data_IF_158438988492
#
_entry.id   IF_158438988492
#
_cell.length_a   1.000
_cell.length_b   1.000
_cell.length_c   1.000
_cell.angle_alpha   90.00
_cell.angle_beta   90.00
_cell.angle_gamma   90.00
#
_symmetry.space_group_name_H-M   'P 1'
#
loop_
_entity.id
_entity.type
_entity.pdbx_description
1 polymer ?
#
# COMPACT_ATOMS: atom_id res chain seq x y z
N UNK A 1 9.45 21.79 2.01
CA UNK A 1 9.54 20.80 2.94
C UNK A 1 7.89 20.78 2.92
N UNK A 2 7.25 19.79 2.89
CA UNK A 2 5.89 19.82 3.51
C UNK A 2 5.91 19.86 4.55
N UNK A 3 5.22 20.63 5.00
CA UNK A 3 5.21 20.52 6.92
C UNK A 3 3.88 19.86 7.51
N UNK A 4 3.50 19.59 6.58
CA UNK A 4 2.83 18.16 7.28
C UNK A 4 3.56 16.88 7.14
N UNK A 5 4.41 16.58 6.11
CA UNK A 5 4.97 15.39 5.50
C UNK A 5 5.58 15.01 6.99
N UNK A 6 6.53 16.23 7.14
CA UNK A 6 7.87 16.14 8.47
C UNK A 6 7.03 16.16 9.26
N UNK A 7 5.95 16.53 9.80
CA UNK A 7 5.58 16.72 11.19
C UNK A 7 5.16 14.73 11.57
N UNK A 8 4.91 14.42 10.41
CA UNK A 8 4.20 12.85 10.31
C UNK A 8 5.11 11.96 10.10
N UNK A 9 6.09 12.23 9.37
CA UNK A 9 7.15 11.23 10.05
C UNK A 9 8.49 11.77 11.13
N UNK A 10 8.14 12.72 12.12
CA UNK A 10 8.22 13.24 12.93
C UNK A 10 7.90 12.58 14.06
N UNK A 11 6.24 12.40 13.88
CA UNK A 11 5.30 11.44 14.71
C UNK A 11 5.99 10.03 14.81
N UNK A 12 6.25 9.33 13.33
CA UNK A 12 6.99 7.62 12.99
C UNK A 12 8.12 8.10 13.99
N UNK A 13 8.70 8.52 14.12
CA UNK A 13 10.14 8.35 14.97
C UNK A 13 9.84 8.19 16.32
N UNK A 14 8.93 9.51 17.29
CA UNK A 14 8.73 9.27 18.25
C UNK A 14 7.78 8.17 18.72
N UNK A 15 6.95 7.69 17.65
CA UNK A 15 6.16 6.96 18.23
C UNK A 15 7.08 5.40 18.63
N UNK A 16 8.15 4.90 17.23
CA UNK A 16 9.65 4.26 17.50
C UNK A 16 10.20 4.08 18.67
N UNK A 17 10.14 5.29 19.09
CA UNK A 17 11.14 5.15 20.17
C UNK A 17 10.06 5.37 21.69
N UNK A 18 9.14 5.62 21.65
CA UNK A 18 8.09 5.37 22.80
C UNK A 18 8.08 4.20 22.89
N UNK A 19 7.77 3.46 21.65
CA UNK A 19 7.77 1.96 22.33
C UNK A 19 8.67 1.32 22.34
N UNK A 20 10.16 1.53 21.96
CA UNK A 20 10.90 0.42 22.42
C UNK A 20 11.63 0.83 23.79
N UNK A 21 11.30 2.18 24.22
CA UNK A 21 11.49 2.60 25.61
C UNK A 21 10.80 1.99 26.73
N UNK A 22 9.51 1.45 25.83
CA UNK A 22 8.62 1.15 27.54
C UNK A 22 8.84 -0.72 27.63
N UNK A 23 9.92 -1.27 26.61
CA UNK A 23 10.58 -2.15 26.46
C UNK A 23 11.96 -2.95 27.07
N UNK A 24 12.79 -1.52 27.05
CA UNK A 24 13.87 -1.12 27.19
C UNK A 24 14.96 -2.43 27.99
N UNK A 25 14.35 -3.08 28.97
CA UNK A 25 14.89 -4.13 29.86
C UNK A 25 14.94 -5.33 28.60
N UNK A 26 13.75 -5.72 28.35
CA UNK A 26 13.67 -7.02 27.59
C UNK A 26 14.54 -6.75 26.06
N UNK A 27 14.92 -5.29 25.90
CA UNK A 27 15.56 -4.96 24.37
C UNK A 27 17.16 -5.35 24.51
N UNK A 28 17.58 -4.75 25.65
CA UNK A 28 19.12 -5.00 26.50
C UNK A 28 19.15 -6.34 26.40
N UNK A 29 18.40 -6.93 27.78
CA UNK A 29 18.80 -8.76 27.68
C UNK A 29 18.67 -9.53 26.26
N UNK A 30 17.97 -9.11 25.18
CA UNK A 30 18.24 -9.94 24.10
C UNK A 30 19.61 -9.18 23.29
N UNK A 31 19.83 -8.22 23.29
CA UNK A 31 20.85 -7.71 22.69
C UNK A 31 22.07 -8.20 23.42
N UNK A 32 22.34 -8.51 24.48
CA UNK A 32 23.38 -9.07 25.77
C UNK A 32 23.42 -10.41 24.89
N UNK A 33 22.37 -11.35 24.74
CA UNK A 33 22.38 -12.72 24.48
C UNK A 33 22.93 -12.35 23.08
N UNK A 34 23.04 -11.71 22.20
CA UNK A 34 23.58 -11.56 20.74
C UNK A 34 24.91 -11.47 20.50
N UNK A 35 25.28 -10.45 21.59
CA UNK A 35 26.30 -9.68 21.57
C UNK A 35 27.55 -10.76 22.69
N UNK A 36 27.08 -11.84 23.28
CA UNK A 36 27.59 -12.73 23.64
C UNK A 36 27.70 -13.67 22.46
N UNK A 37 26.90 -13.88 22.08
CA UNK A 37 27.13 -15.01 20.64
C UNK A 37 27.76 -14.54 19.22
N UNK A 38 28.36 -13.04 19.61
CA UNK A 38 29.39 -12.75 18.39
C UNK A 38 30.43 -12.87 19.15
N UNK A 39 30.67 -12.98 20.45
CA UNK A 39 31.82 -12.86 20.82
C UNK A 39 32.49 -14.02 20.23
N UNK A 40 31.62 -15.09 19.93
CA UNK A 40 32.15 -16.49 20.35
C UNK A 40 33.15 -16.55 18.50
N UNK A 41 32.53 -15.45 17.65
CA UNK A 41 32.36 -15.69 15.87
C UNK A 41 33.48 -14.37 15.37
N UNK A 42 33.42 -13.39 15.69
CA UNK A 42 34.14 -12.39 15.26
C UNK A 42 34.23 -11.19 15.97
N UNK A 43 35.95 -10.82 16.46
CA UNK A 43 35.79 -9.70 16.97
C UNK A 43 35.87 -8.38 16.54
N UNK A 44 35.82 -7.95 15.32
CA UNK A 44 35.46 -6.87 14.53
C UNK A 44 33.95 -6.71 14.60
N UNK A 45 32.91 -7.74 14.33
CA UNK A 45 31.73 -7.22 14.79
C UNK A 45 30.78 -7.13 15.70
N UNK A 46 31.94 -8.04 17.11
CA UNK A 46 31.37 -7.29 18.27
C UNK A 46 31.65 -5.90 18.80
N UNK A 47 32.43 -5.38 18.43
CA UNK A 47 32.96 -3.87 18.62
C UNK A 47 32.14 -2.71 18.64
N UNK A 48 31.34 -3.10 17.11
CA UNK A 48 30.64 -2.41 15.56
C UNK A 48 29.36 -2.54 16.57
N UNK A 49 28.87 -4.00 17.13
CA UNK A 49 27.43 -4.17 17.52
C UNK A 49 27.53 -3.82 19.06
N UNK A 50 28.78 -3.65 20.17
CA UNK A 50 28.70 -2.95 21.23
C UNK A 50 28.35 -1.48 21.18
N UNK A 51 29.46 -0.83 19.98
CA UNK A 51 28.86 0.38 20.10
C UNK A 51 27.39 0.98 19.71
N UNK A 52 26.46 0.16 18.90
CA UNK A 52 25.31 0.73 18.28
C UNK A 52 24.08 0.24 19.69
N UNK A 53 24.70 -0.77 20.12
CA UNK A 53 23.93 -1.26 21.05
C UNK A 53 23.48 -0.23 22.55
N UNK A 54 25.04 0.02 22.68
CA UNK A 54 25.27 1.37 23.46
C UNK A 54 24.70 2.54 23.17
N UNK A 55 25.35 2.95 22.10
CA UNK A 55 23.96 3.93 21.74
C UNK A 55 22.70 4.27 21.64
N UNK A 56 22.18 2.53 21.34
CA UNK A 56 20.71 2.59 21.22
C UNK A 56 19.84 2.88 23.31
N UNK A 57 21.09 1.93 23.95
CA UNK A 57 20.33 1.65 25.15
C UNK A 57 20.66 3.13 25.93
N UNK A 58 21.26 4.19 25.37
CA UNK A 58 21.03 6.02 25.91
C UNK A 58 20.24 6.34 25.23
N UNK A 59 20.20 6.43 24.29
CA UNK A 59 19.08 6.74 23.42
C UNK A 59 17.34 6.50 23.90
N UNK A 60 17.51 5.27 24.52
CA UNK A 60 15.91 4.84 24.65
C UNK A 60 16.05 5.45 26.32
N UNK A 61 16.75 5.16 27.19
CA UNK A 61 16.84 6.07 28.41
C UNK A 61 16.64 7.58 28.14
N UNK A 62 17.14 7.95 27.89
CA UNK A 62 17.04 9.77 27.46
C UNK A 62 15.30 10.05 27.06
N UNK A 63 15.08 9.34 26.14
CA UNK A 63 13.59 9.79 26.01
C UNK A 63 12.68 9.47 26.73
N UNK A 64 12.97 8.47 28.21
CA UNK A 64 11.85 8.15 29.30
C UNK A 64 12.25 9.29 30.10
N UNK A 65 13.48 10.34 30.17
CA UNK A 65 13.36 11.27 31.10
C UNK A 65 12.69 13.12 30.62
N UNK A 66 12.19 12.95 29.51
CA UNK A 66 11.67 13.87 29.10
C UNK A 66 11.76 14.99 28.08
N UNK A 67 13.08 15.54 27.84
CA UNK A 67 13.10 16.27 26.73
C UNK A 67 14.62 16.72 26.33
N UNK A 68 14.03 15.36 24.82
CA UNK A 68 14.82 15.14 23.67
C UNK A 68 14.29 15.69 22.30
N UNK A 69 15.55 16.31 21.18
CA UNK A 69 15.49 16.42 20.05
C UNK A 69 16.05 14.88 19.36
N UNK A 70 15.34 14.47 18.55
CA UNK A 70 15.65 13.09 18.36
C UNK A 70 16.55 13.19 17.34
N UNK A 71 16.53 14.02 16.24
CA UNK A 71 17.45 14.26 15.29
C UNK A 71 18.91 15.09 15.77
N UNK A 72 18.62 15.49 17.22
CA UNK A 72 20.12 16.09 17.45
C UNK A 72 20.84 14.92 18.37
N UNK A 73 20.50 13.71 18.84
CA UNK A 73 20.75 12.66 18.97
C UNK A 73 21.39 11.94 17.87
N UNK A 74 20.46 11.85 16.90
CA UNK A 74 20.92 11.28 15.80
C UNK A 74 22.24 11.79 14.73
N UNK A 75 22.32 13.22 14.94
CA UNK A 75 23.83 13.88 14.94
C UNK A 75 24.28 13.73 15.56
N UNK A 76 24.87 13.49 16.95
CA UNK A 76 25.52 13.32 17.89
C UNK A 76 26.23 11.49 17.62
N UNK A 77 24.82 10.86 16.97
CA UNK A 77 25.68 9.24 16.99
C UNK A 77 26.85 9.14 15.96
N UNK A 78 26.92 10.15 14.53
CA UNK A 78 27.91 10.58 14.13
C UNK A 78 29.27 10.83 14.19
N UNK A 79 29.37 11.71 15.27
CA UNK A 79 30.24 12.47 15.65
C UNK A 79 30.75 11.54 16.77
N UNK A 80 30.34 10.74 17.56
CA UNK A 80 30.43 10.15 18.34
C UNK A 80 30.94 8.33 17.69
N UNK A 81 30.57 8.03 16.62
CA UNK A 81 31.18 6.96 15.74
C UNK A 81 32.38 7.65 15.23
N UNK A 82 32.91 8.32 14.75
CA UNK A 82 34.47 9.21 14.01
C UNK A 82 34.86 9.28 15.41
N UNK A 83 34.52 9.81 16.43
CA UNK A 83 35.50 9.65 17.71
C UNK A 83 36.05 8.40 18.15
N UNK A 84 35.17 7.65 18.08
CA UNK A 84 35.46 5.87 18.69
C UNK A 84 36.03 5.26 17.62
N UNK A 85 35.84 5.15 15.94
CA UNK A 85 36.42 4.44 15.14
C UNK A 85 37.81 5.09 14.44
N UNK A 86 37.60 6.30 14.30
CA UNK A 86 38.63 7.16 13.22
C UNK A 86 38.47 6.93 12.32
N UNK A 87 37.61 6.80 11.84
CA UNK A 87 36.80 6.30 10.26
C UNK A 87 35.33 6.20 10.43
N UNK A 88 35.01 6.02 8.96
CA UNK A 88 33.55 5.76 8.97
C UNK A 88 33.15 4.29 8.56
N UNK A 89 32.17 4.23 8.92
CA UNK A 89 31.32 2.72 8.75
C UNK A 89 31.49 2.02 7.70
N UNK A 90 31.76 1.09 7.46
CA UNK A 90 32.06 0.03 6.60
C UNK A 90 30.47 -0.31 6.29
N UNK A 91 29.89 0.11 4.84
CA UNK A 91 28.17 -0.32 4.81
C UNK A 91 27.75 -1.09 4.74
N UNK A 92 28.11 -2.61 4.06
CA UNK A 92 27.89 -3.95 4.88
C UNK A 92 27.66 -4.42 5.96
N UNK A 93 29.32 -4.04 6.76
CA UNK A 93 29.16 -3.92 8.16
C UNK A 93 27.92 -3.42 8.85
N UNK A 94 27.78 -2.07 8.91
CA UNK A 94 26.83 -1.34 9.60
C UNK A 94 25.40 -1.59 9.17
N UNK A 95 25.13 -1.82 8.11
CA UNK A 95 23.84 -2.47 7.90
C UNK A 95 23.58 -4.09 8.14
N UNK A 96 24.15 -4.93 8.29
CA UNK A 96 24.27 -6.36 9.03
C UNK A 96 23.79 -5.88 10.48
N UNK A 97 24.44 -5.17 11.57
CA UNK A 97 24.18 -5.25 12.50
C UNK A 97 22.93 -4.12 13.08
N UNK A 98 22.10 -3.09 11.90
CA UNK A 98 21.37 -2.93 12.34
C UNK A 98 20.02 -3.57 12.07
N UNK A 99 20.44 -4.24 10.99
CA UNK A 99 19.34 -5.26 10.88
C UNK A 99 19.34 -6.53 11.77
N UNK A 100 20.69 -6.90 12.56
CA UNK A 100 20.22 -7.82 13.42
C UNK A 100 19.53 -7.31 14.80
N UNK A 101 20.14 -5.74 15.53
CA UNK A 101 18.91 -4.60 16.13
C UNK A 101 17.68 -5.10 16.15
N UNK A 102 17.43 -4.78 14.89
CA UNK A 102 16.29 -4.62 14.59
C UNK A 102 15.59 -5.64 14.69
N UNK A 103 15.67 -7.12 14.20
CA UNK A 103 15.55 -7.98 13.93
C UNK A 103 14.66 -8.14 15.65
N UNK A 104 16.36 -8.23 16.25
CA UNK A 104 16.01 -8.37 17.64
C UNK A 104 15.22 -7.73 18.89
N UNK A 105 14.75 -6.30 18.19
CA UNK A 105 13.74 -5.49 18.57
C UNK A 105 12.14 -5.77 18.21
N UNK A 106 12.06 -6.31 17.63
CA UNK A 106 10.75 -6.61 16.64
C UNK A 106 10.72 -8.18 17.38
N UNK A 107 11.40 -9.03 17.36
CA UNK A 107 11.13 -10.31 18.59
C UNK A 107 10.60 -10.12 19.56
N UNK A 108 11.19 -9.05 20.71
CA UNK A 108 10.91 -8.36 21.85
C UNK A 108 9.42 -8.21 21.67
N UNK A 109 9.00 -7.48 20.81
CA UNK A 109 7.75 -6.68 20.65
C UNK A 109 6.60 -7.38 20.03
N UNK A 110 7.39 -8.38 19.25
CA UNK A 110 5.79 -9.87 18.98
C UNK A 110 5.61 -10.49 20.05
N UNK A 111 6.40 -10.79 20.74
CA UNK A 111 6.10 -11.50 21.97
C UNK A 111 6.07 -10.93 23.23
N UNK A 112 5.57 -9.63 23.53
CA UNK A 112 5.18 -8.85 24.36
C UNK A 112 3.62 -8.49 24.07
N UNK A 113 3.24 -7.79 22.70
CA UNK A 113 2.30 -7.42 22.41
C UNK A 113 1.44 -8.05 21.10
N UNK A 114 -0.06 -8.07 22.14
CA UNK A 114 -0.84 -8.83 21.37
C UNK A 114 -1.34 -8.10 20.06
N UNK A 115 -0.83 -9.03 18.97
CA UNK A 115 -0.25 -8.34 17.52
C UNK A 115 -1.09 -6.89 16.67
N UNK A 116 -0.40 -6.14 16.63
CA UNK A 116 -0.75 -5.20 16.00
C UNK A 116 0.01 -4.93 14.70
N UNK A 117 -0.09 -4.82 13.73
CA UNK A 117 0.67 -4.79 12.07
C UNK A 117 1.10 -3.35 12.14
N UNK A 118 0.73 -2.50 13.21
CA UNK A 118 0.97 -0.98 13.39
C UNK A 118 2.89 -1.18 13.80
N UNK A 119 3.13 -2.21 14.34
CA UNK A 119 4.35 -2.24 15.18
C UNK A 119 5.81 -2.70 14.46
N UNK A 120 5.80 -2.84 12.96
CA UNK A 120 6.71 -2.76 12.49
C UNK A 120 7.60 -1.76 11.62
N UNK A 121 6.96 -1.08 11.01
CA UNK A 121 7.49 0.59 10.06
C UNK A 121 7.36 1.48 10.61
N UNK A 122 7.37 1.58 12.04
CA UNK A 122 8.16 3.00 12.95
C UNK A 122 9.18 2.33 13.37
N UNK A 123 9.56 1.58 13.97
CA UNK A 123 10.91 0.92 14.58
C UNK A 123 11.53 0.74 13.25
N UNK A 124 10.91 0.11 12.38
CA UNK A 124 12.20 -0.22 11.07
C UNK A 124 12.61 1.57 10.34
N UNK A 125 11.53 2.31 10.26
CA UNK A 125 12.05 3.43 10.09
C UNK A 125 13.26 4.26 10.87
N UNK A 126 13.28 3.92 12.52
CA UNK A 126 14.07 4.42 13.28
C UNK A 126 15.25 3.28 13.17
N UNK A 127 15.80 2.35 12.74
CA UNK A 127 16.58 1.74 12.38
C UNK A 127 17.45 2.63 11.03
N UNK A 128 16.32 2.53 10.24
CA UNK A 128 16.70 2.96 8.50
C UNK A 128 17.55 4.41 8.78
N UNK A 129 17.07 5.27 9.25
CA UNK A 129 17.50 6.28 9.97
C UNK A 129 19.17 6.88 10.85
N UNK A 130 18.81 5.37 11.76
CA UNK A 130 20.02 5.55 12.66
C UNK A 130 20.98 4.98 10.92
N UNK A 131 20.32 3.70 10.37
CA UNK A 131 22.14 3.62 9.16
C UNK A 131 22.03 4.89 8.30
N UNK A 132 20.70 5.69 7.57
CA UNK A 132 21.29 6.67 7.11
C UNK A 132 22.18 7.61 7.52
N UNK A 133 21.99 8.13 8.85
CA UNK A 133 22.87 9.08 10.07
C UNK A 133 24.82 8.34 9.92
N UNK A 134 24.50 7.35 10.14
CA UNK A 134 26.17 6.98 10.56
C UNK A 134 26.24 6.81 8.74
N UNK A 135 25.54 6.15 7.42
CA UNK A 135 26.74 6.05 6.13
C UNK A 135 26.63 7.46 5.60
N UNK A 136 25.50 8.54 5.74
CA UNK A 136 25.86 9.65 4.34
C UNK A 136 26.18 10.53 5.51
N UNK A 137 27.28 11.41 4.75
CA UNK A 137 27.96 12.51 5.65
C UNK A 137 27.00 13.65 5.21
N UNK A 138 26.31 14.53 6.71
CA UNK A 138 25.28 15.70 6.24
C UNK A 138 26.10 16.95 5.23
N UNK A 139 26.08 16.32 4.01
CA UNK A 139 26.59 17.64 3.29
C UNK A 139 24.77 18.17 2.57
N UNK A 140 25.11 19.81 2.61
CA UNK A 140 24.25 20.55 2.83
C UNK A 140 23.18 20.21 1.49
N UNK A 141 23.00 19.38 0.91
CA UNK A 141 22.05 18.60 -0.45
C UNK A 141 20.83 18.23 0.75
N UNK A 142 19.51 19.24 0.78
CA UNK A 142 18.40 18.81 0.75
C UNK A 142 17.86 17.12 0.59
N UNK A 143 18.14 16.58 1.40
CA UNK A 143 17.89 15.14 2.16
C UNK A 143 16.67 15.06 2.28
N UNK A 144 15.78 14.89 1.08
CA UNK A 144 14.33 15.54 0.88
C UNK A 144 13.76 14.11 1.75
N UNK A 145 12.99 14.42 3.02
CA UNK A 145 12.06 13.94 3.65
C UNK A 145 11.10 12.44 3.23
N UNK A 146 10.38 13.41 1.75
CA UNK A 146 9.71 12.39 1.41
C UNK A 146 10.13 11.14 0.38
N UNK A 147 11.51 11.04 0.16
CA UNK A 147 12.26 9.73 -0.19
C UNK A 147 12.03 9.13 0.71
N UNK A 148 12.92 9.16 2.21
CA UNK A 148 12.67 8.46 2.87
C UNK A 148 11.03 7.67 2.68
N UNK A 149 10.13 8.50 3.09
CA UNK A 149 8.68 7.59 2.85
C UNK A 149 8.30 6.62 1.62
N UNK A 150 9.23 7.41 0.84
CA UNK A 150 8.90 6.33 -0.76
C UNK A 150 9.97 4.92 -0.47
N UNK A 151 11.14 5.05 0.21
CA UNK A 151 12.08 3.97 0.63
C UNK A 151 11.14 3.20 1.63
N UNK A 152 10.98 3.60 2.58
CA UNK A 152 9.39 2.54 3.36
C UNK A 152 8.64 2.05 2.84
N UNK A 153 7.82 3.07 1.91
CA UNK A 153 6.92 2.40 1.18
C UNK A 153 6.90 1.37 0.42
N UNK A 154 8.38 1.15 -0.11
CA UNK A 154 8.78 0.14 -1.58
C UNK A 154 8.66 -0.46 -0.52
N UNK A 155 9.87 -0.83 0.43
CA UNK A 155 9.90 -1.96 1.01
C UNK A 155 8.96 -2.46 1.94
N UNK A 156 7.65 -2.08 2.34
CA UNK A 156 6.47 -2.34 2.98
C UNK A 156 5.74 -3.03 2.23
N UNK A 157 5.30 -2.65 0.89
CA UNK A 157 4.82 -2.71 -0.02
C UNK A 157 5.50 -4.18 -0.69
N UNK A 158 6.84 -4.35 -1.03
CA UNK A 158 7.25 -5.69 -1.71
C UNK A 158 6.91 -6.89 -0.81
N UNK A 159 6.86 -6.92 0.65
CA UNK A 159 6.32 -8.07 1.63
C UNK A 159 5.19 -8.88 1.10
N UNK A 160 4.89 -8.07 0.23
CA UNK A 160 3.29 -8.27 -0.14
C UNK A 160 3.82 -9.91 -1.46
N UNK A 161 2.49 -10.98 -0.71
CA UNK A 161 2.73 -12.70 -0.95
C UNK A 161 1.69 -12.54 -2.60
N UNK A 162 0.21 -11.59 -2.55
CA UNK A 162 -0.58 -11.59 -3.66
C UNK A 162 -0.86 -10.92 -3.84
N UNK A 163 -2.18 -10.55 -4.36
CA UNK A 163 -2.96 -9.57 -5.34
C UNK A 163 -3.80 -8.89 -3.59
N UNK A 164 -4.18 -10.08 -2.91
CA UNK A 164 -4.61 -9.30 -2.10
C UNK A 164 -4.09 -8.82 -0.73
N UNK A 165 -3.05 -9.22 -0.03
CA UNK A 165 -1.42 -8.56 0.56
C UNK A 165 -1.01 -7.08 -0.08
N UNK A 166 -1.45 -7.27 -1.34
CA UNK A 166 -0.70 -6.18 -2.11
C UNK A 166 -1.45 -4.97 -1.47
N UNK A 167 -3.01 -4.94 -2.20
CA UNK A 167 -4.17 -3.71 -2.04
C UNK A 167 -3.65 -3.39 -0.96
N UNK A 168 -3.95 -4.29 0.39
CA UNK A 168 -3.96 -4.14 1.76
C UNK A 168 -2.76 -3.31 2.19
N UNK A 169 -1.78 -3.35 1.99
CA UNK A 169 -0.37 -3.07 2.33
C UNK A 169 -0.35 -2.09 1.32
N UNK A 170 -0.51 -1.41 0.20
CA UNK A 170 -0.81 -0.34 -0.38
C UNK A 170 -1.46 0.67 0.21
N UNK A 171 -2.49 0.28 0.49
CA UNK A 171 -3.70 1.36 1.38
C UNK A 171 -3.00 1.62 2.80
N UNK A 172 -2.06 0.92 3.40
CA UNK A 172 -2.00 0.88 4.82
C UNK A 172 -0.76 1.97 4.33
N UNK A 173 0.42 1.66 3.68
CA UNK A 173 1.71 2.46 3.66
C UNK A 173 1.35 3.92 3.16
N UNK A 174 -0.25 3.79 1.97
CA UNK A 174 -0.39 5.43 2.43
C UNK A 174 -1.01 6.05 3.29
N UNK A 175 -1.61 5.66 4.48
CA UNK A 175 -2.13 6.08 5.19
C UNK A 175 -1.03 6.31 6.64
N UNK A 176 -0.09 5.42 6.29
CA UNK A 176 1.09 5.27 7.42
C UNK A 176 2.02 6.32 7.03
N UNK A 177 3.29 6.22 5.64
CA UNK A 177 4.22 6.46 5.40
C UNK A 177 3.73 8.56 5.28
N UNK A 178 2.87 8.60 4.65
CA UNK A 178 2.17 9.98 4.34
C UNK A 178 0.87 10.93 5.15
N UNK A 179 0.85 11.99 5.12
CA UNK A 179 0.02 12.48 6.30
C UNK A 179 -1.76 12.45 5.93
N UNK A 180 -2.01 11.18 6.13
CA UNK A 180 -3.66 11.10 5.26
C UNK A 180 -4.02 9.86 6.41
N UNK A 181 -5.02 10.21 7.16
CA UNK A 181 -5.89 9.27 8.11
C UNK A 181 -6.68 8.21 7.47
N UNK A 182 -7.07 8.32 6.21
CA UNK A 182 -7.94 7.21 5.06
C UNK A 182 -7.24 7.34 3.88
N UNK A 183 -7.16 5.72 3.35
CA UNK A 183 -6.77 5.19 2.07
C UNK A 183 -7.94 4.81 1.61
N UNK A 184 -8.49 4.86 0.29
CA UNK A 184 -9.24 3.89 -0.15
C UNK A 184 -8.26 3.71 -1.51
N UNK A 185 -8.66 2.16 -2.25
CA UNK A 185 -7.72 2.27 -3.52
C UNK A 185 -8.68 1.66 -4.61
N UNK A 186 -8.85 1.99 -5.56
CA UNK A 186 -9.69 1.30 -7.02
C UNK A 186 -8.69 1.10 -8.14
N UNK A 187 -9.27 0.44 -8.76
CA UNK A 187 -9.54 0.27 -9.81
C UNK A 187 -10.10 0.81 -10.55
N UNK A 188 -9.54 1.12 -12.36
CA UNK A 188 -10.20 1.70 -13.28
C UNK A 188 -10.35 0.48 -14.43
N UNK A 189 -11.52 0.33 -15.18
CA UNK A 189 -11.82 -1.10 -16.19
C UNK A 189 -11.89 0.02 -17.56
N UNK A 190 -11.50 -0.58 -18.70
CA UNK A 190 -10.68 0.13 -20.01
C UNK A 190 -12.43 0.31 -20.54
N UNK A 191 -13.43 -0.38 -20.40
CA UNK A 191 -14.74 -0.32 -21.26
C UNK A 191 -15.47 0.52 -20.67
N UNK A 192 -15.93 0.94 -19.74
CA UNK A 192 -16.69 1.77 -19.08
C UNK A 192 -15.75 3.03 -18.22
N UNK A 193 -14.98 2.79 -18.33
CA UNK A 193 -14.68 3.88 -17.39
C UNK A 193 -15.08 3.93 -15.93
N UNK A 194 -15.01 2.86 -15.64
CA UNK A 194 -15.21 2.79 -13.82
C UNK A 194 -14.56 1.93 -12.81
N UNK A 195 -14.72 3.42 -12.26
CA UNK A 195 -13.76 2.69 -10.69
C UNK A 195 -14.41 1.95 -9.63
N UNK A 196 -13.54 0.77 -9.42
CA UNK A 196 -14.16 -0.24 -8.44
C UNK A 196 -13.24 0.03 -7.01
N UNK A 197 -13.66 -0.32 -6.05
CA UNK A 197 -12.99 -0.18 -5.05
C UNK A 197 -12.49 -2.18 -4.59
N UNK A 198 -11.47 -1.58 -4.64
CA UNK A 198 -10.55 -2.75 -3.75
C UNK A 198 -10.08 -2.75 -2.37
N UNK A 199 -9.79 -1.52 -1.79
CA UNK A 199 -9.49 -2.03 -0.03
C UNK A 199 -9.81 -0.58 0.15
N UNK A 200 -10.41 -0.69 1.45
CA UNK A 200 -10.22 0.54 2.38
C UNK A 200 -9.27 0.07 3.38
N UNK A 201 -8.64 1.41 4.38
CA UNK A 201 -7.82 1.44 5.26
C UNK A 201 -8.34 3.15 5.82
N UNK A 202 -8.80 2.03 7.44
CA UNK A 202 -9.83 3.26 8.20
C UNK A 202 -10.58 4.06 8.10
N UNK A 203 -10.99 2.83 7.09
CA UNK A 203 -12.81 2.59 6.26
C UNK A 203 -13.13 1.16 5.93
N UNK A 204 -14.78 1.25 6.05
CA UNK A 204 -15.57 0.48 6.30
C UNK A 204 -15.12 -0.37 5.13
N UNK A 205 -14.68 -1.33 4.86
CA UNK A 205 -13.90 -2.20 3.39
C UNK A 205 -14.80 -2.63 2.47
N UNK A 206 -16.03 -3.38 3.63
CA UNK A 206 -17.27 -4.06 2.81
C UNK A 206 -17.83 -3.01 1.44
N UNK A 207 -17.92 -1.35 2.52
CA UNK A 207 -18.45 -0.65 1.80
C UNK A 207 -17.85 0.58 0.43
N UNK A 208 -16.55 0.30 0.84
CA UNK A 208 -15.31 0.45 -0.68
C UNK A 208 -15.57 -0.52 -1.38
N UNK A 209 -15.74 -1.67 -0.87
CA UNK A 209 -15.66 -2.96 -2.12
C UNK A 209 -16.94 -2.75 -2.59
N UNK A 210 -18.23 -2.09 -2.61
CA UNK A 210 -19.48 -1.71 -2.86
C UNK A 210 -19.70 -0.50 -3.94
N UNK A 211 -18.14 0.26 -3.66
CA UNK A 211 -18.26 1.04 -4.82
C UNK A 211 -17.65 0.57 -6.52
N UNK A 212 -19.05 0.74 -6.99
CA UNK A 212 -18.69 1.09 -8.68
C UNK A 212 -19.24 2.25 -9.07
N UNK A 213 -18.04 2.96 -9.73
CA UNK A 213 -18.86 4.23 -9.86
C UNK A 213 -18.24 4.72 -11.22
N UNK A 214 -19.25 5.42 -12.44
CA UNK A 214 -19.10 5.85 -13.18
C UNK A 214 -17.34 7.06 -12.99
N UNK A 215 -16.06 6.83 -14.29
CA UNK A 215 -15.61 8.14 -13.68
C UNK A 215 -16.16 9.57 -14.41
N UNK A 216 -16.99 9.56 -15.27
CA UNK A 216 -17.86 10.41 -15.82
C UNK A 216 -18.73 11.31 -14.82
N UNK A 217 -19.25 10.52 -13.66
CA UNK A 217 -19.91 11.45 -12.62
C UNK A 217 -18.92 11.98 -11.12
N UNK A 218 -17.61 11.94 -11.54
CA UNK A 218 -16.41 12.93 -11.00
C UNK A 218 -16.00 13.85 -12.14
N UNK A 219 -16.34 15.03 -12.20
CA UNK A 219 -15.92 16.10 -13.12
C UNK A 219 -14.62 16.24 -13.33
N UNK A 220 -14.02 16.21 -12.36
CA UNK A 220 -12.25 16.58 -12.09
C UNK A 220 -11.84 15.38 -12.27
N UNK A 221 -11.90 14.40 -12.18
CA UNK A 221 -11.05 13.00 -12.46
C UNK A 221 -11.34 12.71 -14.47
N UNK A 222 -12.32 13.09 -14.66
CA UNK A 222 -12.69 12.56 -15.98
C UNK A 222 -11.80 13.35 -17.11
N UNK A 223 -11.77 15.21 -16.59
CA UNK A 223 -11.56 16.19 -16.60
C UNK A 223 -9.67 16.02 -17.47
N UNK A 224 -9.29 15.22 -16.42
CA UNK A 224 -7.75 14.79 -16.21
C UNK A 224 -7.26 14.21 -16.80
N UNK A 225 -8.48 13.14 -16.61
CA UNK A 225 -8.10 11.36 -17.88
C UNK A 225 -8.14 11.65 -19.27
N UNK A 226 -8.98 13.14 -19.44
CA UNK A 226 -9.57 12.95 -20.98
C UNK A 226 -8.76 13.84 -21.48
N UNK A 227 -7.80 15.04 -21.02
CA UNK A 227 -6.97 15.93 -21.15
C UNK A 227 -5.49 14.02 -21.52
N UNK A 228 -5.20 13.61 -20.63
CA UNK A 228 -3.88 12.28 -20.62
C UNK A 228 -4.49 12.04 -22.10
N UNK A 229 -5.43 10.84 -22.69
CA UNK A 229 -6.09 10.43 -23.83
C UNK A 229 -5.93 11.54 -25.06
N UNK A 230 -5.75 12.59 -24.88
CA UNK A 230 -5.64 13.53 -25.79
C UNK A 230 -3.90 13.68 -26.42
N UNK A 231 -3.07 13.04 -25.06
CA UNK A 231 -1.73 14.24 -25.27
C UNK A 231 -1.05 13.03 -25.85
N UNK A 232 -1.23 11.91 -26.58
CA UNK A 232 -0.53 10.61 -26.55
C UNK A 232 -0.02 10.20 -26.40
N UNK A 233 0.04 8.99 -25.50
CA UNK A 233 1.15 7.99 -24.53
C UNK A 233 2.02 8.69 -23.51
N UNK A 234 2.01 10.09 -23.42
CA UNK A 234 3.20 10.92 -22.96
C UNK A 234 2.06 11.21 -21.07
N UNK A 235 2.10 9.53 -20.47
CA UNK A 235 1.68 9.45 -18.81
C UNK A 235 2.59 10.89 -17.94
N UNK A 236 2.92 11.03 -18.72
CA UNK A 236 4.06 12.30 -17.80
C UNK A 236 3.50 13.54 -16.88
N UNK A 237 1.92 13.36 -17.31
CA UNK A 237 1.51 14.70 -16.74
C UNK A 237 0.11 14.24 -16.05
N UNK A 238 -0.12 13.01 -15.74
CA UNK A 238 -1.45 12.70 -14.61
C UNK A 238 -0.36 13.58 -13.22
N UNK A 239 -1.29 14.29 -12.65
CA UNK A 239 -0.72 14.95 -11.45
C UNK A 239 -1.67 14.20 -10.40
N UNK A 240 -1.60 14.10 -8.87
CA UNK A 240 -2.16 14.03 -7.77
C UNK A 240 -3.63 15.27 -8.15
N UNK A 241 -4.65 14.75 -7.91
CA UNK A 241 -6.33 16.08 -7.89
C UNK A 241 -6.50 16.38 -6.35
N UNK A 242 -5.92 17.34 -6.11
CA UNK A 242 -6.94 18.14 -5.03
C UNK A 242 -7.72 18.42 -5.09
N UNK A 243 -9.16 18.36 -4.17
CA UNK A 243 -10.36 18.33 -4.12
C UNK A 243 -10.77 18.82 -2.86
N UNK A 244 -10.81 20.52 -2.52
CA UNK A 244 -10.89 21.22 -1.36
C UNK A 244 -12.81 21.23 -0.76
N UNK A 245 -13.44 20.79 -1.49
CA UNK A 245 -15.11 20.69 -1.46
C UNK A 245 -15.19 18.98 -1.62
N UNK A 246 -14.94 18.30 -1.10
CA UNK A 246 -15.84 16.99 -1.83
C UNK A 246 -17.78 17.07 -2.68
N UNK A 247 -18.13 17.45 -1.36
CA UNK A 247 -19.79 17.84 -2.05
C UNK A 247 -20.05 18.40 -3.21
N UNK A 248 -18.98 19.01 -3.75
CA UNK A 248 -19.10 19.68 -5.20
C UNK A 248 -18.69 18.69 -6.44
N UNK A 249 -17.56 17.95 -6.14
CA UNK A 249 -16.50 17.36 -6.99
C UNK A 249 -17.13 16.23 -6.91
N UNK A 250 -18.05 15.46 -6.06
CA UNK A 250 -18.16 13.73 -5.72
C UNK A 250 -19.78 13.20 -5.49
N UNK A 251 -20.28 12.15 -6.18
CA UNK A 251 -21.64 12.04 -6.19
C UNK A 251 -21.95 12.13 -4.34
N UNK A 252 -23.37 13.18 -3.99
CA UNK A 252 -23.39 12.99 -2.63
C UNK A 252 -23.82 11.40 -1.54
N UNK A 253 -24.19 10.60 -2.74
CA UNK A 253 -24.21 9.69 -2.01
C UNK A 253 -23.30 9.28 -1.00
N UNK A 254 -21.78 9.18 -1.48
CA UNK A 254 -20.68 8.84 -1.24
C UNK A 254 -19.85 10.16 -0.10
N UNK A 255 -20.29 11.41 0.07
CA UNK A 255 -19.89 12.42 0.85
C UNK A 255 -20.28 12.13 1.76
N UNK A 256 -22.16 11.68 2.22
CA UNK A 256 -22.88 11.51 3.03
C UNK A 256 -22.41 10.08 3.64
N UNK A 257 -22.13 9.21 3.47
CA UNK A 257 -21.74 7.84 3.85
C UNK A 257 -20.46 8.04 4.41
N UNK A 258 -19.70 8.34 3.89
CA UNK A 258 -18.28 8.74 4.31
C UNK A 258 -17.21 9.87 4.54
N UNK A 259 -18.25 11.08 4.83
CA UNK A 259 -18.04 11.65 5.63
C UNK A 259 -16.88 12.85 4.87
N UNK A 260 -17.19 12.74 3.80
CA UNK A 260 -16.11 13.26 2.89
C UNK A 260 -15.93 14.93 3.33
N UNK A 261 -15.20 15.41 3.37
CA UNK A 261 -14.91 16.97 3.13
C UNK A 261 -13.73 17.35 2.20
N UNK A 262 -12.43 17.08 2.30
CA UNK A 262 -11.49 17.60 1.46
C UNK A 262 -10.75 16.51 1.01
N UNK A 263 -10.36 15.80 -0.20
CA UNK A 263 -9.28 14.54 0.02
C UNK A 263 -8.69 14.89 -1.22
N UNK A 264 -7.81 14.23 -1.57
CA UNK A 264 -6.68 14.13 -2.78
C UNK A 264 -6.97 12.55 -3.60
N UNK A 265 -6.78 12.37 -5.01
CA UNK A 265 -6.76 11.45 -5.25
C UNK A 265 -5.54 11.54 -5.90
N UNK A 266 -5.05 10.12 -6.03
CA UNK A 266 -3.07 10.10 -6.88
C UNK A 266 -3.77 8.74 -7.27
N UNK A 267 -2.92 8.93 -8.79
CA UNK A 267 -2.99 7.80 -9.79
C UNK A 267 -2.24 6.71 -9.13
N UNK A 268 -2.70 5.56 -10.05
CA UNK A 268 -2.09 4.12 -9.36
C UNK A 268 -1.60 4.10 -11.50
N UNK A 269 -0.58 4.09 -11.57
CA UNK A 269 0.14 3.83 -13.10
C UNK A 269 1.43 3.24 -13.01
N UNK A 270 1.83 2.21 -14.27
CA UNK A 270 2.94 1.88 -14.39
C UNK A 270 3.41 2.81 -15.85
N UNK A 271 4.57 3.61 -15.43
CA UNK A 271 4.94 4.68 -16.46
C UNK A 271 5.58 3.76 -18.00
N UNK A 272 6.43 2.57 -18.02
CA UNK A 272 6.65 2.40 -18.85
C UNK A 272 6.01 1.68 -19.96
N UNK A 273 4.63 0.76 -19.08
CA UNK A 273 3.48 0.82 -19.98
C UNK A 273 2.66 1.79 -20.44
N UNK A 274 2.83 3.15 -20.09
CA UNK A 274 2.04 4.25 -20.18
C UNK A 274 0.29 4.20 -19.78
N UNK A 275 0.34 3.13 -18.63
CA UNK A 275 -0.59 2.69 -18.32
C UNK A 275 -1.35 3.06 -16.66
N UNK A 276 -2.73 3.44 -16.73
CA UNK A 276 -3.57 3.36 -15.60
C UNK A 276 -3.53 2.39 -15.28
N UNK A 277 -3.54 1.87 -13.75
CA UNK A 277 -4.20 0.87 -13.14
C UNK A 277 -5.75 1.34 -12.63
N UNK A 278 -5.40 2.47 -11.90
CA UNK A 278 -6.54 3.07 -10.89
C UNK A 278 -6.19 4.12 -10.00
N UNK A 279 -6.81 4.63 -9.15
CA UNK A 279 -6.48 5.61 -7.83
C UNK A 279 -6.53 5.62 -6.96
N UNK A 280 -5.67 6.01 -5.84
CA UNK A 280 -5.49 6.14 -4.43
C UNK A 280 -6.59 7.55 -4.08
N UNK A 281 -7.63 7.14 -2.97
CA UNK A 281 -8.26 8.39 -2.31
C UNK A 281 -8.23 8.33 -1.07
N UNK A 282 -7.74 10.24 -1.26
CA UNK A 282 -7.01 10.18 0.57
C UNK A 282 -7.34 11.26 1.34
N UNK A 283 -8.01 10.89 2.38
CA UNK A 283 -8.26 12.30 3.16
C UNK A 283 -7.88 12.33 4.32
N UNK A 284 -8.51 12.86 5.54
CA UNK A 284 -7.83 13.35 6.80
C UNK A 284 -9.24 12.69 7.96
N UNK A 285 -10.06 11.91 7.37
CA UNK A 285 -11.08 11.39 8.32
C UNK A 285 -12.22 12.02 8.45
N UNK A 286 -13.48 11.33 9.30
CA UNK A 286 -14.92 12.17 8.97
C UNK A 286 -15.27 13.29 9.05
N UNK A 287 -15.62 14.35 8.35
CA UNK A 287 -16.25 15.57 8.47
C UNK A 287 -14.51 16.74 8.67
N UNK A 288 -13.31 16.06 8.26
CA UNK A 288 -11.94 16.88 8.59
C UNK A 288 -11.65 17.38 7.54
N UNK A 289 -11.73 19.07 7.24
CA UNK A 289 -10.92 19.72 5.76
C UNK A 289 -9.78 20.10 6.41
N UNK A 290 -8.45 19.56 4.97
CA UNK A 290 -7.97 19.61 5.39
C UNK A 290 -6.64 20.46 3.87
N UNK A 291 -5.73 21.19 4.11
CA UNK A 291 -5.02 21.73 2.29
C UNK A 291 -4.15 20.98 2.01
N UNK A 292 -3.47 20.76 0.98
CA UNK A 292 -2.29 19.56 0.47
C UNK A 292 -1.10 21.10 0.16
N UNK A 293 -0.13 20.33 0.51
CA UNK A 293 1.11 20.84 0.14
C UNK A 293 1.59 20.38 -0.79
N UNK A 294 1.66 21.25 -2.30
CA UNK A 294 2.31 21.05 -3.79
C UNK A 294 3.95 20.01 -3.67
N UNK A 295 4.62 20.36 -2.56
CA UNK A 295 5.41 19.54 -2.24
C UNK A 295 5.75 18.48 -1.62
N UNK A 296 4.60 18.10 -1.52
CA UNK A 296 4.03 16.53 -1.39
C UNK A 296 3.54 15.61 -2.72
N UNK A 297 3.49 16.07 -3.75
CA UNK A 297 3.28 15.93 -4.97
C UNK A 297 4.35 14.66 -5.61
N UNK A 298 5.53 15.07 -5.42
CA UNK A 298 6.63 13.94 -5.99
C UNK A 298 6.54 12.71 -4.91
N UNK A 299 6.06 13.03 -3.54
CA UNK A 299 6.29 11.65 -3.00
C UNK A 299 4.97 10.86 -3.40
N UNK A 300 3.52 11.28 -3.26
CA UNK A 300 2.25 11.09 -4.06
C UNK A 300 2.51 10.59 -5.20
N UNK A 301 3.40 10.65 -6.10
CA UNK A 301 3.66 10.21 -7.86
C UNK A 301 4.47 8.90 -7.38
N UNK A 302 5.18 8.89 -6.37
CA UNK A 302 6.11 7.95 -6.39
C UNK A 302 5.40 6.28 -5.95
N UNK A 303 4.91 7.03 -4.95
CA UNK A 303 3.80 5.65 -4.12
C UNK A 303 2.75 4.93 -4.95
N UNK A 304 2.29 6.30 -6.23
CA UNK A 304 1.29 5.65 -7.11
C UNK A 304 2.02 4.78 -7.74
N UNK A 305 3.15 5.05 -8.43
CA UNK A 305 4.00 4.40 -9.28
C UNK A 305 4.49 2.89 -8.88
N UNK A 306 5.14 3.16 -7.69
CA UNK A 306 5.51 1.56 -7.11
C UNK A 306 4.26 0.81 -7.09
N UNK A 307 2.98 1.38 -6.47
CA UNK A 307 1.61 0.55 -6.27
C UNK A 307 1.21 0.09 -7.84
N UNK A 308 1.55 0.87 -8.73
CA UNK A 308 1.14 0.54 -10.18
C UNK A 308 2.33 -0.46 -10.85
N UNK A 309 3.09 -1.01 -10.51
CA UNK A 309 4.15 -1.61 -10.82
C UNK A 309 3.70 -2.86 -9.87
N UNK A 310 3.70 -2.86 -8.37
CA UNK A 310 3.43 -3.69 -8.05
C UNK A 310 1.72 -4.82 -8.28
N UNK A 311 1.06 -4.15 -8.57
CA UNK A 311 0.02 -4.32 -9.14
C UNK A 311 -0.49 -5.17 -10.27
N UNK A 312 1.03 -4.66 -11.36
CA UNK A 312 0.69 -4.75 -12.51
C UNK A 312 1.51 -6.09 -12.63
N UNK A 313 2.54 -6.78 -11.81
CA UNK A 313 3.23 -7.89 -11.70
C UNK A 313 2.01 -8.97 -11.15
N UNK A 314 0.91 -8.71 -10.01
CA UNK A 314 0.37 -9.76 -9.76
C UNK A 314 -0.90 -9.92 -10.73
N UNK A 315 -1.94 -9.01 -11.49
CA UNK A 315 -2.42 -9.09 -12.50
C UNK A 315 -1.78 -9.70 -13.60
N UNK A 316 -0.62 -9.28 -13.99
CA UNK A 316 -0.06 -10.49 -15.22
C UNK A 316 -0.07 -11.77 -14.43
N UNK A 317 0.82 -11.95 -13.87
CA UNK A 317 0.67 -13.52 -13.17
C UNK A 317 -0.49 -14.28 -13.12
N UNK A 318 -1.31 -13.61 -12.65
CA UNK A 318 -2.92 -14.48 -12.71
C UNK A 318 -3.18 -14.51 -13.93
N UNK A 319 -2.96 -13.61 -15.09
CA UNK A 319 -3.23 -14.05 -16.80
C UNK A 319 -2.47 -14.73 -17.09
N UNK A 320 -1.41 -15.39 -16.46
CA UNK A 320 -0.18 -15.95 -17.13
C UNK A 320 -0.69 -17.48 -16.05
N UNK A 321 -1.08 -17.28 -15.35
CA UNK A 321 -1.30 -18.56 -14.23
C UNK A 321 -2.69 -19.20 -14.84
N UNK A 322 -3.58 -18.38 -15.35
CA UNK A 322 -4.74 -18.65 -16.36
C UNK A 322 -4.51 -19.54 -17.76
N UNK A 323 -3.97 -19.21 -17.92
CA UNK A 323 -3.63 -19.66 -19.57
C UNK A 323 -2.57 -21.07 -19.25
N UNK A 324 -2.41 -21.57 -17.77
CA UNK A 324 -2.11 -22.84 -18.23
C UNK A 324 -2.93 -23.69 -17.56
N UNK A 325 -3.30 -24.95 -18.27
CA UNK A 325 -4.81 -25.41 -18.06
C UNK A 325 -4.25 -26.84 -16.72
N UNK A 326 -4.74 -25.85 -15.60
CA UNK A 326 -5.08 -27.23 -14.63
C UNK A 326 -6.65 -27.14 -13.90
N UNK A 327 -7.62 -28.08 -14.12
CA UNK A 327 -7.89 -28.08 -13.01
C UNK A 327 -8.46 -27.97 -11.69
N UNK A 328 -10.11 -27.72 -11.62
CA UNK A 328 -10.79 -26.93 -10.77
C UNK A 328 -11.31 -25.59 -10.43
N UNK A 329 -10.67 -24.48 -11.76
CA UNK A 329 -11.69 -24.05 -12.60
C UNK A 329 -12.91 -24.60 -12.96
N UNK A 330 -14.00 -24.49 -12.76
CA UNK A 330 -15.20 -23.95 -13.78
C UNK A 330 -14.80 -24.00 -15.36
N UNK A 331 -14.46 -24.80 -15.74
CA UNK A 331 -13.80 -24.56 -17.77
C UNK A 331 -15.24 -24.51 -18.61
N UNK A 332 -16.06 -23.41 -18.06
CA UNK A 332 -17.45 -23.20 -18.85
C UNK A 332 -16.83 -23.02 -20.49
N UNK A 333 -17.14 -23.83 -21.34
CA UNK A 333 -17.59 -23.81 -23.03
C UNK A 333 -18.39 -22.45 -23.52
N UNK A 334 -17.45 -22.02 -24.44
CA UNK A 334 -17.60 -20.73 -25.27
C UNK A 334 -19.42 -20.39 -25.53
N UNK A 335 -20.08 -21.37 -26.00
CA UNK A 335 -21.26 -21.20 -25.51
C UNK A 335 -22.00 -21.11 -24.20
N UNK A 336 -21.56 -21.90 -23.66
CA UNK A 336 -22.05 -21.54 -21.92
C UNK A 336 -22.11 -20.14 -21.80
N UNK A 337 -20.71 -19.68 -21.73
CA UNK A 337 -20.41 -18.39 -21.42
C UNK A 337 -21.05 -17.86 -22.38
N UNK A 338 -21.38 -17.85 -23.44
CA UNK A 338 -22.45 -16.68 -24.78
C UNK A 338 -24.06 -17.02 -23.95
N UNK A 339 -24.46 -17.62 -23.27
CA UNK A 339 -25.62 -17.92 -22.51
C UNK A 339 -25.57 -17.40 -21.29
N UNK A 340 -24.18 -17.57 -20.42
CA UNK A 340 -24.09 -16.59 -19.26
C UNK A 340 -24.30 -14.99 -19.14
N UNK A 341 -23.88 -14.61 -20.56
CA UNK A 341 -24.43 -13.08 -20.88
C UNK A 341 -25.35 -12.90 -21.03
N UNK A 342 -26.24 -13.53 -22.06
CA UNK A 342 -27.54 -13.16 -22.17
C UNK A 342 -28.56 -13.55 -20.64
N UNK A 343 -28.34 -14.04 -19.69
CA UNK A 343 -29.12 -14.18 -18.95
C UNK A 343 -28.64 -13.10 -17.93
N UNK A 344 -27.22 -12.53 -18.56
CA UNK A 344 -27.20 -11.43 -17.33
C UNK A 344 -27.44 -10.30 -17.45
N UNK A 345 -27.88 -10.39 -19.23
CA UNK A 345 -28.67 -9.07 -20.25
C UNK A 345 -30.13 -9.26 -19.61
N UNK A 346 -30.48 -10.08 -18.93
CA UNK A 346 -32.08 -10.53 -18.70
C UNK A 346 -32.81 -11.05 -20.01
N UNK A 347 -32.03 -11.81 -20.44
CA UNK A 347 -32.85 -12.38 -21.88
C UNK A 347 -33.51 -13.38 -21.33
N UNK A 348 -34.71 -13.71 -21.91
CA UNK A 348 -35.78 -15.02 -21.57
C UNK A 348 -34.77 -16.12 -22.58
N UNK A 349 -35.42 -17.53 -21.92
CA UNK A 349 -34.78 -18.43 -23.00
C UNK A 349 -35.31 -18.49 -24.57
N UNK A 350 -36.58 -17.53 -24.82
CA UNK A 350 -36.71 -17.60 -26.45
C UNK A 350 -35.63 -17.19 -26.92
N UNK A 351 -35.45 -15.43 -26.10
CA UNK A 351 -34.54 -14.39 -27.14
C UNK A 351 -33.15 -15.12 -26.76
N UNK A 352 -32.34 -15.69 -25.98
CA UNK A 352 -31.62 -16.23 -25.79
C UNK A 352 -31.50 -17.74 -26.69
N UNK A 353 -32.41 -18.23 -27.41
CA UNK A 353 -32.68 -19.24 -27.92
C UNK A 353 -32.32 -18.76 -30.04
N UNK A 354 -33.07 -17.40 -29.74
CA UNK A 354 -33.21 -16.71 -31.03
C UNK A 354 -31.73 -16.27 -31.45
N UNK A 355 -31.43 -15.77 -30.29
CA UNK A 355 -29.36 -14.81 -30.51
C UNK A 355 -28.38 -15.66 -31.05
N UNK A 356 -28.60 -17.12 -30.31
CA UNK A 356 -27.70 -17.90 -30.22
C UNK A 356 -28.46 -19.12 -31.53
N UNK A 357 -29.30 -19.06 -32.22
CA UNK A 357 -29.87 -20.08 -33.49
C UNK A 357 -29.99 -21.26 -32.64
N UNK A 358 -30.47 -21.38 -31.36
CA UNK A 358 -30.35 -22.82 -30.91
C UNK A 358 -32.22 -23.17 -30.23
N UNK A 359 -32.41 -24.36 -30.15
CA UNK A 359 -34.08 -24.55 -29.82
C UNK A 359 -33.86 -24.06 -28.29
N UNK A 360 -35.43 -23.46 -27.91
CA UNK A 360 -35.05 -23.46 -26.11
C UNK A 360 -34.97 -24.71 -25.45
N UNK A 361 -35.06 -25.93 -26.33
CA UNK A 361 -35.06 -26.64 -25.25
C UNK A 361 -33.35 -26.92 -24.89
N UNK A 362 -32.67 -26.76 -25.71
CA UNK A 362 -31.34 -26.90 -25.88
C UNK A 362 -30.75 -25.52 -25.00
N UNK A 363 -31.30 -24.29 -25.15
CA UNK A 363 -30.96 -23.49 -24.12
C UNK A 363 -31.39 -23.80 -22.67
N UNK A 364 -32.48 -24.46 -22.77
CA UNK A 364 -32.97 -24.44 -21.16
C UNK A 364 -31.86 -25.49 -20.62
N UNK A 365 -31.52 -26.81 -21.42
CA UNK A 365 -30.60 -27.81 -20.95
C UNK A 365 -29.16 -26.93 -20.38
N UNK A 366 -28.67 -26.32 -21.38
CA UNK A 366 -27.19 -25.72 -20.93
C UNK A 366 -27.54 -24.57 -19.63
N UNK A 367 -28.49 -23.83 -19.54
CA UNK A 367 -29.00 -23.34 -18.52
C UNK A 367 -29.00 -24.45 -17.00
N UNK A 368 -29.65 -25.30 -17.20
CA UNK A 368 -29.95 -26.40 -16.23
C UNK A 368 -28.29 -26.57 -15.98
N UNK A 369 -27.06 -27.27 -16.89
CA UNK A 369 -26.11 -27.39 -16.46
C UNK A 369 -24.83 -26.51 -16.42
N UNK A 370 -25.18 -25.08 -16.47
CA UNK A 370 -24.20 -24.00 -15.96
C UNK A 370 -24.80 -24.23 -14.38
N UNK A 371 -26.19 -24.23 -13.85
CA UNK A 371 -26.92 -23.70 -12.99
C UNK A 371 -26.06 -25.16 -11.75
N UNK A 372 -26.11 -26.16 -12.29
CA UNK A 372 -25.48 -27.07 -11.63
C UNK A 372 -23.80 -27.18 -11.41
N UNK A 373 -22.80 -26.55 -12.34
CA UNK A 373 -21.47 -26.13 -12.69
C UNK A 373 -21.68 -25.20 -11.86
N UNK A 374 -21.90 -23.58 -11.64
CA UNK A 374 -21.71 -22.93 -10.89
C UNK A 374 -22.60 -23.01 -9.63
N UNK A 375 -23.16 -23.95 -9.42
CA UNK A 375 -23.97 -24.49 -7.61
C UNK A 375 -24.76 -23.37 -7.40
N UNK A 376 -25.47 -22.95 -8.58
CA UNK A 376 -26.33 -21.70 -8.58
C UNK A 376 -28.23 -22.48 -8.62
N UNK A 377 -28.90 -21.85 -7.72
CA UNK A 377 -30.11 -22.21 -7.62
C UNK A 377 -31.00 -21.85 -8.25
N UNK A 378 -30.70 -20.32 -8.80
CA UNK A 378 -31.53 -20.49 -10.03
C UNK A 378 -30.80 -19.19 -11.10
N UNK A 379 -31.46 -18.68 -11.92
CA UNK A 379 -30.69 -18.05 -13.26
C UNK A 379 -30.21 -16.85 -12.78
N UNK A 380 -30.73 -16.04 -12.17
CA UNK A 380 -30.07 -14.64 -11.21
C UNK A 380 -28.81 -15.22 -10.44
N UNK A 381 -28.71 -16.09 -9.68
CA UNK A 381 -27.29 -16.47 -9.09
C UNK A 381 -26.39 -16.97 -9.82
N UNK A 382 -27.03 -17.35 -11.09
CA UNK A 382 -25.60 -17.93 -12.22
C UNK A 382 -25.27 -16.68 -12.74
N UNK A 383 -25.89 -15.27 -12.98
CA UNK A 383 -25.55 -14.04 -13.88
C UNK A 383 -24.95 -13.74 -12.67
N UNK A 384 -25.14 -13.04 -11.27
CA UNK A 384 -23.83 -12.70 -9.82
C UNK A 384 -23.13 -13.39 -9.91
N UNK A 385 -22.79 -15.10 -9.86
CA UNK A 385 -21.75 -15.57 -9.74
C UNK A 385 -20.37 -15.83 -10.85
N UNK A 386 -21.14 -15.55 -12.23
CA UNK A 386 -20.44 -15.41 -13.43
C UNK A 386 -19.43 -14.06 -12.79
N UNK A 387 -20.64 -13.12 -12.78
CA UNK A 387 -20.00 -11.89 -12.62
C UNK A 387 -18.66 -11.92 -11.40
N UNK A 388 -18.66 -12.30 -10.61
CA UNK A 388 -18.34 -12.50 -9.27
C UNK A 388 -16.86 -13.31 -9.67
N UNK A 389 -16.74 -14.35 -10.28
CA UNK A 389 -15.74 -14.94 -10.83
C UNK A 389 -14.93 -14.58 -12.33
N UNK A 390 -15.28 -13.23 -12.40
CA UNK A 390 -14.55 -12.75 -13.44
C UNK A 390 -15.04 -14.00 -15.02
N UNK A 391 -16.23 -14.70 -15.24
CA UNK A 391 -16.31 -15.39 -16.24
C UNK A 391 -17.33 -14.79 -17.55
N UNK A 392 -17.65 -13.25 -16.75
CA UNK A 392 -18.18 -12.17 -17.77
C UNK A 392 -18.32 -11.13 -17.15
N UNK A 393 -18.07 -9.65 -17.98
CA UNK A 393 -17.99 -8.43 -17.54
C UNK A 393 -19.31 -7.71 -17.31
#
# INVERSE_FOLDING_TARGET
MSKSLNHHLDHLLNDAVKMLSAYQEDLLQEWGFMLQSLKNTNKKSVVVFEFISEFLERFLRSVNEGTIDIYRMLHELQEDWFAYFQRHPEPEALIFHINLLENAAHKVLKSRIAYSSKLHPSVHYLFSKISEVLLFQSEKENHSIWKDAVILFNEWIIRSQNFQESIENICYGFGYFLPFDRCALFKFTNKESVGVGLFGHHLNNEEVQAIAEKIANIPVLNQSLVKLKSQGHEMKNFQPIYIPSAAHDLPEKYVEKFELSSLVIVPIYVPEEGKIIGGVVLDQGPGKHFTVDTSLFPALMKFGQSSGELLSKFIEADIKKNNLPKKDSISLSPRETEIIKLLADGASTAEAALKLYLSEFTVRDYISNIMKRLNAHNRTEVAVKAIRMGIID
#
